data_IF_929861398941
#
_entry.id   IF_929861398941
#
_cell.length_a   1.000
_cell.length_b   1.000
_cell.length_c   1.000
_cell.angle_alpha   90.00
_cell.angle_beta   90.00
_cell.angle_gamma   90.00
#
_symmetry.space_group_name_H-M   'P 1'
#
loop_
_entity.id
_entity.type
_entity.pdbx_description
1 polymer ?
#
# COMPACT_ATOMS: atom_id res chain seq x y z
N UNK A 1 17.69 -31.93 12.63
CA UNK A 1 16.67 -31.34 11.91
C UNK A 1 16.44 -30.43 11.55
N UNK A 2 15.86 -29.62 11.14
CA UNK A 2 15.36 -28.66 11.12
C UNK A 2 13.99 -28.18 11.36
N UNK A 3 13.82 -27.54 12.47
CA UNK A 3 12.37 -27.37 13.49
C UNK A 3 11.14 -27.16 12.08
N UNK A 4 10.20 -28.09 12.81
CA UNK A 4 9.37 -27.73 11.89
C UNK A 4 8.23 -26.73 12.28
N UNK A 5 7.82 -25.88 11.97
CA UNK A 5 6.70 -24.83 12.61
C UNK A 5 5.24 -25.50 12.44
N UNK A 6 4.21 -25.36 13.59
CA UNK A 6 3.01 -25.85 13.51
C UNK A 6 2.14 -24.96 12.51
N UNK A 7 1.18 -25.51 11.89
CA UNK A 7 -0.16 -24.85 11.75
C UNK A 7 -0.24 -23.82 13.09
N UNK A 8 -0.51 -24.19 14.29
CA UNK A 8 -0.91 -23.13 15.40
C UNK A 8 -0.03 -22.15 15.37
N UNK A 9 1.05 -22.21 14.66
CA UNK A 9 2.15 -21.07 15.66
C UNK A 9 2.42 -20.21 14.03
N UNK A 10 1.87 -21.38 12.66
CA UNK A 10 2.10 -20.21 11.69
C UNK A 10 0.86 -19.19 11.41
N UNK A 11 -0.03 -19.62 12.10
CA UNK A 11 -1.54 -18.85 12.27
C UNK A 11 -1.44 -18.03 13.10
N UNK A 12 -0.87 -17.77 14.38
CA UNK A 12 -0.72 -17.04 15.12
C UNK A 12 0.52 -16.05 14.51
N UNK A 13 1.49 -15.90 14.10
CA UNK A 13 2.25 -15.26 13.29
C UNK A 13 1.55 -14.74 12.38
N UNK A 14 0.74 -15.13 11.53
CA UNK A 14 -0.06 -14.47 10.53
C UNK A 14 -1.04 -13.65 11.02
N UNK A 15 -1.80 -13.68 12.21
CA UNK A 15 -2.98 -12.48 12.70
C UNK A 15 -2.60 -11.83 12.71
N UNK A 16 -1.39 -10.98 12.79
CA UNK A 16 -0.51 -9.86 12.95
C UNK A 16 -0.49 -9.40 11.71
N UNK A 17 0.08 -10.22 11.36
CA UNK A 17 1.03 -10.22 9.87
C UNK A 17 0.27 -8.72 8.65
N UNK A 18 0.44 -7.66 8.73
CA UNK A 18 0.00 -7.29 7.60
C UNK A 18 1.36 -6.80 6.64
N UNK A 19 0.71 -7.42 5.57
CA UNK A 19 1.60 -7.65 4.00
C UNK A 19 2.15 -6.03 3.91
N UNK A 20 3.60 -6.00 3.63
CA UNK A 20 4.45 -5.07 3.53
C UNK A 20 3.92 -4.11 1.71
N UNK A 21 2.61 -4.55 1.68
CA UNK A 21 1.97 -4.27 0.41
C UNK A 21 1.32 -3.07 0.81
N UNK A 22 1.07 -2.71 1.70
CA UNK A 22 -0.17 -1.56 2.07
C UNK A 22 0.83 -0.30 2.73
N UNK A 23 1.19 0.74 2.23
CA UNK A 23 2.03 1.98 2.88
C UNK A 23 1.05 2.74 3.26
N UNK A 24 1.47 3.35 4.06
CA UNK A 24 1.42 4.82 4.56
C UNK A 24 1.76 6.09 3.83
N UNK A 25 1.56 7.23 4.03
CA UNK A 25 1.61 8.20 3.19
C UNK A 25 2.84 8.36 3.06
N UNK A 26 3.53 8.55 4.66
CA UNK A 26 4.99 8.97 4.32
C UNK A 26 5.63 7.64 3.46
N UNK A 27 5.42 6.61 3.37
CA UNK A 27 5.89 5.23 2.22
C UNK A 27 5.58 5.47 1.48
N UNK A 28 3.93 5.76 0.86
CA UNK A 28 3.79 6.10 0.09
C UNK A 28 4.43 7.36 -1.32
N UNK A 29 4.67 8.30 -0.36
CA UNK A 29 5.63 9.58 -1.07
C UNK A 29 6.87 9.28 -1.24
N UNK A 30 7.47 7.98 -0.39
CA UNK A 30 8.85 7.71 -0.50
C UNK A 30 9.52 6.17 -1.97
N UNK A 31 8.27 5.94 -1.62
CA UNK A 31 8.00 4.53 -2.98
C UNK A 31 7.77 5.38 -3.97
N UNK A 32 6.97 6.44 -4.67
CA UNK A 32 6.49 7.23 -5.66
C UNK A 32 7.95 7.98 -5.96
N UNK A 33 8.40 8.37 -5.37
CA UNK A 33 9.03 9.59 -5.39
C UNK A 33 8.40 11.19 -5.57
N UNK A 34 7.25 11.22 -5.42
CA UNK A 34 6.22 12.53 -5.39
C UNK A 34 5.96 13.04 -3.87
N UNK A 35 5.30 13.81 -3.85
CA UNK A 35 5.14 14.92 -2.68
C UNK A 35 3.83 14.59 -2.01
N UNK A 36 3.66 15.33 -0.97
CA UNK A 36 1.86 14.55 -0.57
C UNK A 36 0.68 14.94 -0.66
N UNK A 37 1.31 16.35 -1.36
CA UNK A 37 0.40 16.99 -2.22
C UNK A 37 -0.26 16.60 -3.36
N UNK A 38 0.92 15.63 -4.06
CA UNK A 38 0.30 14.84 -5.26
C UNK A 38 -0.15 13.76 -4.74
N UNK A 39 0.29 13.00 -4.24
CA UNK A 39 -0.61 12.04 -3.76
C UNK A 39 -2.09 12.14 -3.31
N UNK A 40 -2.10 13.16 -2.59
CA UNK A 40 -4.02 13.76 -2.02
C UNK A 40 -4.41 13.88 -3.61
N UNK A 41 -3.73 14.84 -4.24
CA UNK A 41 -4.27 15.06 -5.76
C UNK A 41 -5.05 13.72 -6.72
N UNK A 42 -3.69 12.73 -6.50
CA UNK A 42 -4.42 11.65 -7.21
C UNK A 42 -5.29 10.51 -6.30
N UNK A 43 -5.75 10.85 -4.82
CA UNK A 43 -7.07 10.56 -4.01
C UNK A 43 -8.33 11.09 -4.81
N UNK A 44 -7.89 12.36 -5.23
CA UNK A 44 -9.22 13.63 -5.82
C UNK A 44 -9.50 13.03 -6.71
N UNK A 45 -8.37 12.30 -7.69
CA UNK A 45 -8.59 12.10 -9.35
C UNK A 45 -9.00 10.88 -9.66
N UNK A 46 -9.03 9.99 -8.10
CA UNK A 46 -9.72 8.61 -8.24
C UNK A 46 -8.67 7.54 -7.63
N UNK A 47 -7.49 7.63 -7.43
CA UNK A 47 -6.37 6.39 -6.43
C UNK A 47 -7.15 6.11 -5.80
N UNK A 48 -7.34 4.71 -5.96
CA UNK A 48 -7.95 4.08 -4.65
C UNK A 48 -7.10 4.24 -3.25
N UNK A 49 -7.99 4.35 -2.41
CA UNK A 49 -7.57 3.83 -1.01
C UNK A 49 -7.62 3.30 0.12
N UNK A 50 -7.34 2.26 0.69
CA UNK A 50 -8.01 1.26 1.96
C UNK A 50 -8.24 1.89 3.21
N UNK A 51 -9.00 1.44 3.55
CA UNK A 51 -9.81 2.05 4.75
C UNK A 51 -9.76 0.98 6.13
N UNK A 52 -8.38 0.22 6.94
CA UNK A 52 -8.81 -0.82 7.51
C UNK A 52 -9.88 -0.50 9.06
N UNK A 53 -10.66 0.51 9.06
CA UNK A 53 -11.87 0.82 9.91
C UNK A 53 -12.30 2.71 9.39
N UNK A 54 -13.49 2.84 10.14
CA UNK A 54 -14.02 4.16 9.57
C UNK A 54 -13.23 5.20 10.30
N UNK A 55 -12.30 5.18 11.38
CA UNK A 55 -11.02 6.42 12.06
C UNK A 55 -9.98 5.91 11.48
N UNK A 56 -9.78 4.71 10.67
CA UNK A 56 -8.23 4.76 10.38
C UNK A 56 -7.48 5.44 9.48
N UNK A 57 -6.59 5.47 9.28
CA UNK A 57 -5.62 6.45 8.50
C UNK A 57 -5.81 5.56 7.28
N UNK A 58 -5.62 6.65 6.01
CA UNK A 58 -6.04 5.57 4.65
C UNK A 58 -4.16 4.76 4.44
N UNK A 59 -4.55 3.72 3.67
CA UNK A 59 -3.61 3.32 3.13
C UNK A 59 -3.31 2.89 1.74
N UNK A 60 -2.21 2.83 1.10
CA UNK A 60 -2.05 2.67 -0.48
C UNK A 60 -1.34 1.24 -0.80
N UNK A 61 -2.45 0.83 -1.37
CA UNK A 61 -1.99 -0.51 -1.69
C UNK A 61 -0.54 -0.30 -3.02
N UNK A 62 0.48 -0.71 -2.89
CA UNK A 62 1.33 -0.59 -4.46
C UNK A 62 0.82 -1.17 -5.79
N UNK A 63 -0.16 -2.12 -5.68
CA UNK A 63 -0.55 -2.43 -6.98
C UNK A 63 -1.41 -1.52 -7.63
N UNK A 64 -2.22 -0.79 -6.86
CA UNK A 64 -3.13 0.30 -6.76
C UNK A 64 -1.98 1.82 -7.59
N UNK A 65 -1.11 1.64 -6.73
CA UNK A 65 0.26 3.19 -6.94
C UNK A 65 0.54 2.83 -8.46
N UNK A 66 1.40 1.25 -8.86
CA UNK A 66 1.83 1.02 -9.94
C UNK A 66 0.71 1.24 -10.85
N UNK A 67 -0.50 0.65 -10.95
CA UNK A 67 -1.34 1.34 -12.03
C UNK A 67 -1.37 1.85 -12.46
N UNK A 68 -2.33 3.16 -11.40
CA UNK A 68 -2.24 4.45 -11.17
C UNK A 68 -0.88 5.26 -11.79
N UNK A 69 0.45 4.95 -11.79
CA UNK A 69 1.31 5.67 -12.52
C UNK A 69 1.72 5.32 -13.90
N UNK A 70 1.32 4.15 -14.33
CA UNK A 70 1.02 3.65 -15.61
C UNK A 70 0.21 4.47 -16.29
N UNK A 71 -0.96 3.99 -15.98
CA UNK A 71 -2.12 4.82 -16.42
C UNK A 71 -2.28 6.69 -16.86
N UNK A 72 -1.17 6.83 -15.80
CA UNK A 72 -0.99 8.26 -15.84
C UNK A 72 0.36 8.92 -16.32
N UNK A 73 0.96 7.96 -16.85
CA UNK A 73 2.30 8.51 -17.42
C UNK A 73 1.37 9.02 -18.88
N UNK A 74 2.09 10.65 -19.08
CA UNK A 74 2.16 10.92 -20.06
C UNK A 74 3.02 10.31 -21.32
N UNK A 75 2.34 9.76 -22.12
CA UNK A 75 3.39 9.30 -23.32
C UNK A 75 4.26 10.50 -24.09
N UNK A 76 5.51 10.44 -23.45
CA UNK A 76 6.09 11.25 -23.69
C UNK A 76 5.77 12.68 -25.01
N UNK A 77 5.87 13.33 -25.23
CA UNK A 77 5.87 14.68 -26.33
C UNK A 77 7.25 14.05 -26.80
#
# INVERSE_FOLDING_TARGET
>A
MPEQITREELRNLLLNYVPKRYLTQKEAVIYTGTSPATINQWIKDGLRIILFGENSNPKYDIKDLDAWMEEHKTKGA
#
